data_IF_041122130943
#
_entry.id   IF_041122130943
#
_cell.length_a   1.000
_cell.length_b   1.000
_cell.length_c   1.000
_cell.angle_alpha   90.00
_cell.angle_beta   90.00
_cell.angle_gamma   90.00
#
_symmetry.space_group_name_H-M   'P 1'
#
loop_
_entity.id
_entity.type
_entity.pdbx_description
1 polymer ?
#
# COMPACT_ATOMS: atom_id res chain seq x y z
N UNK A 1 6.97 -58.08 -10.79
CA UNK A 1 6.07 -57.24 -10.48
C UNK A 1 6.86 -55.83 -9.51
N UNK A 2 7.68 -55.41 -10.15
CA UNK A 2 8.74 -54.15 -9.29
C UNK A 2 8.94 -53.14 -10.41
N UNK A 3 8.27 -52.10 -11.25
CA UNK A 3 8.11 -51.46 -11.55
C UNK A 3 7.55 -50.03 -10.83
N UNK A 4 6.69 -50.45 -10.02
CA UNK A 4 5.18 -49.74 -9.72
C UNK A 4 5.74 -48.05 -8.50
N UNK A 5 7.63 -48.40 -7.99
CA UNK A 5 8.04 -47.44 -6.99
C UNK A 5 8.69 -46.19 -7.65
N UNK A 6 9.54 -46.49 -8.63
CA UNK A 6 10.20 -45.52 -9.34
C UNK A 6 9.65 -44.49 -10.10
N UNK A 7 8.75 -45.32 -11.27
CA UNK A 7 7.64 -43.66 -11.90
C UNK A 7 7.20 -42.75 -10.86
N UNK A 8 6.45 -43.30 -10.03
CA UNK A 8 5.93 -42.50 -9.15
C UNK A 8 6.55 -41.56 -8.21
N UNK A 9 8.22 -41.72 -8.25
CA UNK A 9 8.90 -40.72 -7.81
C UNK A 9 9.07 -39.90 -8.60
N UNK A 10 9.47 -40.27 -9.96
CA UNK A 10 9.86 -39.33 -10.92
C UNK A 10 8.26 -38.33 -11.19
N UNK A 11 7.11 -38.88 -10.91
CA UNK A 11 5.57 -37.87 -11.46
C UNK A 11 5.45 -37.20 -9.81
N UNK A 12 6.27 -37.46 -8.85
CA UNK A 12 6.12 -36.80 -8.24
C UNK A 12 6.70 -35.52 -7.73
N UNK A 13 8.32 -35.95 -7.85
CA UNK A 13 9.56 -34.96 -8.12
C UNK A 13 8.41 -33.69 -9.30
N UNK A 14 8.12 -34.03 -10.12
CA UNK A 14 7.73 -33.57 -11.36
C UNK A 14 6.39 -32.49 -10.93
N UNK A 15 5.54 -32.77 -10.60
CA UNK A 15 4.45 -32.54 -9.85
C UNK A 15 4.68 -31.36 -8.54
N UNK A 16 5.68 -31.64 -7.98
CA UNK A 16 6.54 -30.94 -6.54
C UNK A 16 7.26 -29.35 -7.49
N UNK A 17 8.15 -30.13 -8.48
CA UNK A 17 8.68 -28.64 -9.12
C UNK A 17 7.38 -27.83 -9.98
N UNK A 18 6.75 -28.25 -10.13
CA UNK A 18 5.44 -27.75 -11.01
C UNK A 18 4.94 -26.86 -9.83
N UNK A 19 4.73 -27.01 -9.01
CA UNK A 19 4.20 -26.76 -7.71
C UNK A 19 5.27 -25.46 -7.42
N UNK A 20 6.17 -25.97 -7.26
CA UNK A 20 7.36 -24.58 -6.78
C UNK A 20 7.15 -23.36 -7.61
N UNK A 21 7.24 -23.87 -9.13
CA UNK A 21 7.69 -23.09 -10.01
C UNK A 21 6.31 -22.11 -9.97
N UNK A 22 4.88 -22.52 -9.81
CA UNK A 22 3.83 -21.79 -9.41
C UNK A 22 4.01 -21.15 -8.77
N UNK A 23 4.11 -21.26 -7.56
CA UNK A 23 4.29 -20.88 -6.06
C UNK A 23 5.20 -19.61 -6.47
N UNK A 24 6.47 -19.79 -6.90
CA UNK A 24 7.27 -18.43 -7.46
C UNK A 24 6.63 -17.45 -8.12
N UNK A 25 5.88 -18.37 -9.17
CA UNK A 25 5.07 -17.09 -9.97
C UNK A 25 4.01 -16.23 -9.46
N UNK A 26 3.57 -16.64 -8.50
CA UNK A 26 2.39 -16.50 -7.78
C UNK A 26 3.11 -15.44 -6.85
N UNK A 27 4.37 -15.61 -5.64
CA UNK A 27 4.79 -14.81 -5.13
C UNK A 27 5.68 -13.34 -6.10
N UNK A 28 6.18 -13.47 -6.76
CA UNK A 28 6.52 -12.62 -8.09
C UNK A 28 5.15 -11.63 -7.95
N UNK A 29 4.23 -12.34 -8.74
CA UNK A 29 2.94 -11.29 -8.65
C UNK A 29 1.88 -10.34 -7.37
N UNK A 30 2.23 -11.20 -6.54
CA UNK A 30 2.02 -10.65 -5.41
C UNK A 30 2.87 -9.57 -4.80
N UNK A 31 4.06 -9.46 -5.27
CA UNK A 31 5.57 -8.88 -4.73
C UNK A 31 5.50 -7.54 -5.68
N UNK A 32 4.78 -7.36 -7.14
CA UNK A 32 4.43 -6.28 -7.99
C UNK A 32 3.26 -6.20 -7.37
N UNK A 33 2.25 -6.66 -7.07
CA UNK A 33 0.76 -5.91 -6.85
C UNK A 33 0.95 -5.26 -5.64
N UNK A 34 1.83 -5.57 -4.47
CA UNK A 34 2.21 -5.08 -3.24
C UNK A 34 3.23 -3.96 -3.77
N UNK A 35 3.64 -4.00 -4.06
CA UNK A 35 4.69 -2.88 -4.50
C UNK A 35 3.75 -1.14 -5.39
N UNK A 36 3.16 -1.58 -6.52
CA UNK A 36 1.77 -1.09 -6.99
C UNK A 36 0.81 -0.35 -5.95
N UNK A 37 0.52 -1.23 -4.76
CA UNK A 37 -0.56 -0.50 -3.92
C UNK A 37 0.38 0.06 -2.86
N UNK A 38 1.60 0.13 -2.58
CA UNK A 38 2.43 1.07 -1.84
C UNK A 38 2.62 2.33 -2.58
N UNK A 39 3.27 2.59 -3.89
CA UNK A 39 2.80 3.16 -4.43
C UNK A 39 1.62 4.00 -4.81
N UNK A 40 0.49 3.86 -5.07
CA UNK A 40 -0.70 4.05 -4.99
C UNK A 40 -1.18 4.85 -3.54
N UNK A 41 -0.56 3.98 -2.49
CA UNK A 41 -0.66 4.39 -1.10
C UNK A 41 0.09 5.77 -0.81
N UNK A 42 0.90 5.88 -1.11
CA UNK A 42 2.12 7.16 -0.89
C UNK A 42 1.25 8.20 -1.82
N UNK A 43 1.07 7.63 -3.00
CA UNK A 43 0.24 9.12 -3.46
C UNK A 43 -1.01 9.88 -2.91
N UNK A 44 -2.09 8.97 -2.70
CA UNK A 44 -3.32 9.18 -1.81
C UNK A 44 -2.46 9.84 0.11
N UNK A 45 -1.49 9.47 0.73
CA UNK A 45 -1.05 9.99 1.61
C UNK A 45 -0.64 11.69 1.63
N UNK A 46 0.19 11.95 -0.04
CA UNK A 46 0.65 13.57 -0.37
C UNK A 46 -0.16 13.96 -0.51
N UNK A 47 -1.45 13.50 -1.66
CA UNK A 47 -2.78 14.60 -2.15
C UNK A 47 -3.12 15.46 -1.40
N UNK A 48 -3.72 15.19 -0.22
CA UNK A 48 -4.76 15.79 0.77
C UNK A 48 -3.24 17.13 1.24
N UNK A 49 -2.33 17.03 1.49
CA UNK A 49 -1.01 18.38 1.79
C UNK A 49 -0.82 19.35 0.45
N UNK A 50 -0.87 17.98 -0.60
CA UNK A 50 -0.50 18.85 -2.39
C UNK A 50 -1.99 20.13 -2.72
N UNK A 51 -2.89 19.42 -2.42
CA UNK A 51 -3.99 20.44 -2.48
C UNK A 51 -4.32 21.66 -1.36
N UNK A 52 -3.92 21.47 -0.11
CA UNK A 52 -3.55 22.69 0.47
C UNK A 52 -3.03 23.41 0.06
N UNK A 53 -1.43 23.38 -0.56
CA UNK A 53 -0.24 23.99 -0.66
C UNK A 53 -1.27 24.88 -1.80
N UNK A 54 -1.57 24.00 -2.84
CA UNK A 54 -2.07 24.70 -4.16
C UNK A 54 -3.02 25.27 -3.93
N UNK A 55 -4.23 25.59 -3.11
CA UNK A 55 -5.51 26.26 -2.90
C UNK A 55 -4.27 27.18 -1.61
N UNK A 56 -3.67 27.78 -0.89
CA UNK A 56 -3.23 28.94 -0.03
C UNK A 56 -2.23 29.16 -1.45
N UNK A 57 -1.71 28.68 -2.60
CA UNK A 57 -1.24 29.86 -3.71
C UNK A 57 -2.06 30.43 -4.96
N UNK A 58 -2.82 29.42 -5.28
CA UNK A 58 -4.05 30.05 -5.74
C UNK A 58 -4.73 31.19 -5.68
N UNK A 59 -5.42 30.58 -4.23
CA UNK A 59 -6.59 31.67 -3.68
C UNK A 59 -6.80 31.61 -1.71
N UNK A 60 -5.42 32.17 -1.23
CA UNK A 60 -5.48 32.20 -0.28
C UNK A 60 -6.79 32.90 0.60
N UNK A 61 -7.38 33.52 0.15
CA UNK A 61 -8.48 34.23 0.93
C UNK A 61 -9.48 32.73 1.69
N UNK A 62 -9.77 31.85 0.45
CA UNK A 62 -10.19 30.66 0.95
C UNK A 62 -10.32 29.54 2.24
N UNK A 63 -8.63 30.00 2.35
CA UNK A 63 -7.89 29.82 3.88
C UNK A 63 -8.40 30.53 4.91
N UNK A 64 -8.81 31.78 4.62
CA UNK A 64 -9.22 32.65 5.58
C UNK A 64 -9.88 32.56 6.63
N UNK A 65 -11.51 31.76 6.55
CA UNK A 65 -11.92 31.07 7.48
C UNK A 65 -11.73 30.11 8.08
N UNK A 66 -10.89 29.37 7.50
CA UNK A 66 -9.95 28.19 8.53
C UNK A 66 -9.16 28.94 9.47
N UNK A 67 -8.67 29.83 9.54
CA UNK A 67 -8.21 30.41 10.63
C UNK A 67 -8.72 31.38 11.82
N UNK A 68 -9.66 32.04 10.99
CA UNK A 68 -10.56 33.10 11.85
C UNK A 68 -11.66 32.51 12.55
N UNK A 69 -11.88 31.51 12.11
CA UNK A 69 -13.16 30.77 13.35
C UNK A 69 -12.81 29.52 13.76
N UNK A 70 -13.30 29.42 15.25
CA UNK A 70 -12.75 28.26 16.04
C UNK A 70 -12.94 26.80 15.62
N UNK A 71 -13.87 26.73 14.93
CA UNK A 71 -14.47 25.71 13.91
C UNK A 71 -13.46 24.88 12.82
N UNK A 72 -13.11 26.12 12.36
CA UNK A 72 -11.56 25.77 11.16
C UNK A 72 -10.62 25.81 11.71
N UNK A 73 -10.39 26.19 12.81
CA UNK A 73 -8.70 25.66 14.08
C UNK A 73 -9.30 24.33 13.92
N UNK A 74 -9.85 23.84 14.28
CA UNK A 74 -10.46 22.51 14.78
C UNK A 74 -10.40 21.72 13.72
N UNK A 75 -11.24 22.23 12.91
CA UNK A 75 -10.75 21.11 11.38
C UNK A 75 -9.65 21.26 10.88
N UNK A 76 -8.74 21.97 11.18
CA UNK A 76 -7.51 22.34 10.85
C UNK A 76 -6.77 21.03 11.29
N UNK A 77 -6.70 20.96 12.71
CA UNK A 77 -5.79 20.53 14.17
C UNK A 77 -6.73 18.71 13.77
N UNK A 78 -7.92 18.82 13.36
CA UNK A 78 -8.08 17.15 13.06
C UNK A 78 -7.49 16.90 12.06
N UNK A 79 -7.56 17.63 10.49
CA UNK A 79 -6.40 17.16 9.69
C UNK A 79 -5.20 16.88 9.93
N UNK A 80 -4.53 17.28 10.66
CA UNK A 80 -3.28 17.10 10.99
C UNK A 80 -3.13 15.73 11.43
N UNK A 81 -3.86 15.94 12.63
CA UNK A 81 -4.57 14.43 13.22
C UNK A 81 -4.65 13.04 11.98
N UNK A 82 -5.55 13.19 11.07
CA UNK A 82 -6.01 12.12 10.05
C UNK A 82 -4.26 11.86 9.19
N UNK A 83 -3.81 13.14 8.86
CA UNK A 83 -2.74 12.97 8.29
C UNK A 83 -1.67 12.52 8.73
N UNK A 84 -1.43 12.40 10.53
CA UNK A 84 -0.29 11.57 11.17
C UNK A 84 -1.05 10.35 11.20
N UNK A 85 -1.73 10.05 11.60
CA UNK A 85 -2.76 8.57 11.59
C UNK A 85 -2.20 7.93 10.22
N UNK A 86 -3.04 8.25 9.32
CA UNK A 86 -2.54 8.10 8.02
C UNK A 86 -1.22 7.50 7.44
N UNK A 87 -0.04 7.92 7.80
CA UNK A 87 1.43 8.04 7.92
C UNK A 87 1.69 6.91 8.76
N UNK A 88 0.78 6.63 10.14
CA UNK A 88 1.56 5.80 10.66
C UNK A 88 0.66 4.16 9.98
N UNK A 89 -0.55 4.55 9.89
CA UNK A 89 -1.48 3.36 8.80
C UNK A 89 -0.21 2.60 7.59
N UNK A 90 -0.11 3.72 7.47
CA UNK A 90 0.33 3.94 6.09
C UNK A 90 1.85 2.70 6.20
N UNK A 91 2.73 3.17 7.24
CA UNK A 91 3.71 2.79 7.67
C UNK A 91 3.84 1.36 8.14
N UNK A 92 2.75 1.10 9.09
CA UNK A 92 2.24 -0.35 8.88
C UNK A 92 1.55 -1.61 8.25
N UNK A 93 0.94 -0.80 7.10
CA UNK A 93 0.79 -2.01 5.92
C UNK A 93 1.64 -1.66 4.89
N UNK A 94 2.94 -1.03 4.71
CA UNK A 94 3.79 -0.85 4.08
C UNK A 94 5.05 -1.98 4.49
N UNK A 95 5.23 -2.08 5.48
CA UNK A 95 5.82 -3.18 6.86
C UNK A 95 5.45 -4.74 6.59
N UNK A 96 5.27 -4.96 5.60
CA UNK A 96 4.71 -6.53 5.14
C UNK A 96 6.22 -6.87 4.51
N UNK A 97 6.95 -7.39 5.20
CA UNK A 97 8.10 -7.79 5.27
C UNK A 97 7.90 -9.15 4.91
N UNK A 98 8.69 -9.41 3.36
CA UNK A 98 8.39 -10.73 2.03
C UNK A 98 9.66 -11.69 3.06
#
# INVERSE_FOLDING_TARGET
MTRTKGGNLADVIDNTAESISDKIMIQQEIKVATAQKKMEASLLTFMPVGIVVILMMLNPDYMQPMYDQTLGTFMLFAAVLMLIANYFIGRKVTNIDV
#
